data_IF_315612977497
#
_entry.id   IF_315612977497
#
_cell.length_a   1.000
_cell.length_b   1.000
_cell.length_c   1.000
_cell.angle_alpha   90.00
_cell.angle_beta   90.00
_cell.angle_gamma   90.00
#
_symmetry.space_group_name_H-M   'P 1'
#
loop_
_entity.id
_entity.type
_entity.pdbx_description
1 polymer ?
#
# COMPACT_ATOMS: atom_id res chain seq x y z
N UNK A 1 -8.43 -7.20 -73.70
CA UNK A 1 -8.93 -8.58 -72.58
C UNK A 1 -8.01 -8.38 -71.42
N UNK A 2 -7.86 -7.90 -70.53
CA UNK A 2 -6.78 -7.73 -69.02
C UNK A 2 -6.62 -8.97 -68.33
N UNK A 3 -6.74 -10.09 -68.24
CA UNK A 3 -6.71 -10.66 -67.17
C UNK A 3 -4.72 -10.95 -66.08
N UNK A 4 -5.79 -11.51 -64.71
CA UNK A 4 -5.03 -10.73 -63.67
C UNK A 4 -4.18 -11.36 -62.91
N UNK A 5 -2.53 -11.61 -63.33
CA UNK A 5 -1.79 -12.59 -62.74
C UNK A 5 -1.10 -11.37 -62.08
N UNK A 6 -1.08 -11.05 -60.76
CA UNK A 6 -0.25 -10.29 -60.02
C UNK A 6 -0.72 -10.44 -58.42
N UNK A 7 -1.12 -11.44 -57.78
CA UNK A 7 -1.66 -11.08 -56.65
C UNK A 7 -1.02 -12.75 -55.39
N UNK A 8 -0.44 -13.72 -56.28
CA UNK A 8 -0.32 -15.05 -55.24
C UNK A 8 0.96 -14.98 -54.97
N UNK A 9 1.68 -13.90 -54.98
CA UNK A 9 3.28 -14.18 -54.40
C UNK A 9 3.14 -13.10 -53.14
N UNK A 10 2.35 -12.76 -52.43
CA UNK A 10 2.66 -12.30 -51.43
C UNK A 10 2.33 -12.98 -49.62
N UNK A 11 1.56 -14.26 -49.94
CA UNK A 11 0.47 -14.97 -49.19
C UNK A 11 1.51 -15.94 -48.64
N UNK A 12 2.41 -16.58 -48.95
CA UNK A 12 3.38 -17.41 -48.64
C UNK A 12 4.10 -16.88 -47.60
N UNK A 13 4.48 -15.57 -47.07
CA UNK A 13 5.58 -15.38 -46.38
C UNK A 13 4.72 -15.31 -44.82
N UNK A 14 3.81 -14.83 -44.90
CA UNK A 14 2.85 -14.03 -43.62
C UNK A 14 2.01 -16.18 -43.02
N UNK A 15 2.63 -16.49 -43.68
CA UNK A 15 2.05 -18.34 -42.89
C UNK A 15 3.15 -18.42 -42.27
N UNK A 16 4.24 -18.78 -42.59
CA UNK A 16 5.35 -19.01 -41.95
C UNK A 16 5.76 -17.99 -39.94
N UNK A 17 5.79 -16.96 -40.63
CA UNK A 17 6.11 -15.81 -39.60
C UNK A 17 4.79 -15.59 -37.95
N UNK A 18 3.61 -16.30 -38.88
CA UNK A 18 2.61 -16.62 -37.77
C UNK A 18 2.46 -17.44 -37.12
N UNK A 19 3.11 -18.47 -37.92
CA UNK A 19 3.06 -20.24 -37.42
C UNK A 19 4.07 -20.29 -36.63
N UNK A 20 4.78 -19.94 -36.46
CA UNK A 20 6.29 -19.22 -35.54
C UNK A 20 5.84 -18.56 -34.00
N UNK A 21 5.44 -17.50 -34.25
CA UNK A 21 4.54 -16.54 -33.22
C UNK A 21 3.26 -17.34 -32.09
N UNK A 22 2.62 -18.33 -32.90
CA UNK A 22 1.67 -19.46 -32.81
C UNK A 22 2.18 -20.16 -31.21
N UNK A 23 3.55 -20.75 -31.90
CA UNK A 23 4.15 -21.96 -31.18
C UNK A 23 4.33 -21.22 -29.59
N UNK A 24 5.18 -20.04 -29.75
CA UNK A 24 6.07 -19.48 -28.84
C UNK A 24 4.58 -18.69 -28.05
N UNK A 25 3.70 -18.05 -28.35
CA UNK A 25 2.28 -17.61 -27.57
C UNK A 25 2.12 -18.94 -27.04
N UNK A 26 1.86 -20.37 -27.22
CA UNK A 26 0.95 -21.43 -26.49
C UNK A 26 2.18 -21.58 -25.23
N UNK A 27 3.62 -21.41 -25.60
CA UNK A 27 4.18 -22.23 -24.06
C UNK A 27 4.42 -20.88 -23.29
N UNK A 28 4.16 -19.69 -23.51
CA UNK A 28 3.84 -18.64 -22.87
C UNK A 28 2.60 -18.58 -22.11
N UNK A 29 1.66 -18.47 -22.89
CA UNK A 29 0.14 -19.19 -21.90
C UNK A 29 0.20 -19.94 -21.27
N UNK A 30 0.65 -20.97 -21.58
CA UNK A 30 0.95 -22.36 -20.62
C UNK A 30 1.62 -21.46 -18.97
N UNK A 31 2.76 -21.20 -19.42
CA UNK A 31 3.13 -20.36 -18.61
C UNK A 31 3.26 -19.37 -17.41
N UNK A 32 2.09 -18.39 -18.19
CA UNK A 32 1.76 -17.40 -17.79
C UNK A 32 0.37 -18.16 -16.88
N UNK A 33 -0.61 -18.74 -17.40
CA UNK A 33 -1.52 -19.49 -16.68
C UNK A 33 -0.99 -19.81 -15.31
N UNK A 34 0.12 -20.69 -15.28
CA UNK A 34 0.66 -21.92 -14.13
C UNK A 34 1.21 -20.51 -13.13
N UNK A 35 1.97 -19.35 -13.45
CA UNK A 35 2.08 -18.54 -12.78
C UNK A 35 1.27 -17.76 -12.49
N UNK A 36 0.00 -17.13 -12.64
CA UNK A 36 -1.23 -16.67 -12.49
C UNK A 36 -1.85 -17.23 -11.42
N UNK A 37 -2.31 -18.94 -11.54
CA UNK A 37 -2.67 -20.12 -10.87
C UNK A 37 -2.16 -19.97 -9.62
N UNK A 38 -0.93 -20.19 -9.53
CA UNK A 38 0.33 -19.86 -8.37
C UNK A 38 -0.04 -18.79 -7.28
N UNK A 39 0.13 -17.16 -8.38
CA UNK A 39 -0.18 -16.29 -7.13
C UNK A 39 -1.32 -15.93 -6.78
N UNK A 40 -2.41 -16.48 -7.49
CA UNK A 40 -3.75 -16.79 -6.76
C UNK A 40 -3.99 -17.43 -5.97
N UNK A 41 -3.09 -18.86 -6.03
CA UNK A 41 -3.38 -19.63 -5.00
C UNK A 41 -2.60 -19.24 -3.60
N UNK A 42 -1.42 -18.69 -3.95
CA UNK A 42 -0.65 -18.10 -2.96
C UNK A 42 -1.45 -16.87 -1.76
N UNK A 43 -2.03 -15.97 -2.83
CA UNK A 43 -2.45 -15.00 -2.12
C UNK A 43 -4.07 -15.36 -1.52
N UNK A 44 -5.00 -16.35 -1.82
CA UNK A 44 -5.80 -16.79 -0.96
C UNK A 44 -5.56 -17.82 0.20
N UNK A 45 -4.59 -18.40 0.05
CA UNK A 45 -3.69 -19.24 1.30
C UNK A 45 -3.22 -18.14 2.48
N UNK A 46 -2.71 -16.31 2.07
CA UNK A 46 -2.62 -15.43 2.73
C UNK A 46 -3.68 -14.93 3.44
N UNK A 47 -4.91 -14.93 2.39
CA UNK A 47 -5.65 -14.12 3.01
C UNK A 47 -6.85 -15.46 4.26
N UNK A 48 -6.48 -16.42 3.84
CA UNK A 48 -7.04 -17.37 4.93
C UNK A 48 -6.31 -17.48 6.18
N UNK A 49 -4.74 -16.89 6.02
CA UNK A 49 -4.08 -17.17 7.23
C UNK A 49 -4.35 -16.17 7.97
N UNK A 50 -4.58 -14.62 7.77
CA UNK A 50 -4.70 -13.65 8.12
C UNK A 50 -6.11 -13.90 9.04
N UNK A 51 -6.97 -14.54 8.15
CA UNK A 51 -8.44 -14.24 8.54
C UNK A 51 -8.61 -15.74 9.94
N UNK A 52 -8.08 -16.64 9.32
CA UNK A 52 -7.84 -18.26 10.05
C UNK A 52 -7.67 -18.03 11.60
N UNK A 53 -6.25 -17.43 11.29
CA UNK A 53 -5.39 -16.70 12.42
C UNK A 53 -6.38 -15.77 13.48
N UNK A 54 -7.01 -15.10 13.07
CA UNK A 54 -8.30 -14.57 14.03
C UNK A 54 -9.03 -15.41 14.49
N UNK A 55 -9.25 -16.77 13.93
CA UNK A 55 -10.33 -17.86 14.13
C UNK A 55 -9.72 -18.80 15.15
N UNK A 56 -8.50 -18.79 15.51
CA UNK A 56 -7.89 -20.20 16.40
C UNK A 56 -7.95 -19.25 18.17
N UNK A 57 -8.00 -18.28 18.63
CA UNK A 57 -8.31 -17.99 19.64
C UNK A 57 -9.17 -18.31 20.34
N UNK A 58 -10.03 -18.99 20.37
CA UNK A 58 -11.08 -19.96 20.95
C UNK A 58 -10.68 -20.95 21.95
N UNK A 59 -10.12 -21.12 22.63
CA UNK A 59 -10.43 -22.16 24.27
C UNK A 59 -9.68 -21.35 25.60
N UNK A 60 -10.62 -21.54 26.25
CA UNK A 60 -10.48 -20.90 27.97
C UNK A 60 -10.80 -19.70 27.91
N UNK A 61 -12.10 -19.08 28.52
CA UNK A 61 -12.59 -19.40 29.56
C UNK A 61 -14.16 -18.88 29.93
N UNK A 62 -15.05 -19.84 30.14
CA UNK A 62 -16.68 -19.36 30.33
C UNK A 62 -16.16 -17.76 31.20
N UNK A 63 -16.74 -16.47 30.61
CA UNK A 63 -17.72 -15.95 31.43
C UNK A 63 -18.49 -14.84 30.85
N UNK A 64 -19.61 -14.84 31.14
CA UNK A 64 -20.83 -14.26 30.06
C UNK A 64 -20.34 -13.03 28.98
N UNK A 65 -21.80 -13.20 27.96
CA UNK A 65 -21.81 -12.69 27.42
C UNK A 65 -22.51 -11.03 28.00
N UNK A 66 -21.58 -10.05 28.44
CA UNK A 66 -22.26 -9.13 28.68
C UNK A 66 -21.83 -7.87 27.36
N UNK A 67 -23.45 -7.80 27.12
CA UNK A 67 -23.76 -6.70 26.41
C UNK A 67 -22.66 -5.90 26.08
N UNK A 68 -22.65 -5.46 24.75
CA UNK A 68 -22.24 -4.30 23.60
C UNK A 68 -21.45 -3.29 24.63
N UNK A 69 -20.32 -3.45 24.95
CA UNK A 69 -19.12 -2.98 25.52
C UNK A 69 -18.75 -2.11 24.41
N UNK A 70 -19.11 -0.10 24.54
CA UNK A 70 -18.30 0.50 23.17
C UNK A 70 -16.63 0.06 23.14
N UNK A 71 -16.64 -0.73 22.06
CA UNK A 71 -15.21 -0.38 21.52
C UNK A 71 -14.67 0.93 20.84
N UNK A 72 -13.75 1.65 21.93
CA UNK A 72 -13.66 2.88 21.86
C UNK A 72 -13.84 3.51 20.25
N UNK A 73 -14.05 4.52 19.97
CA UNK A 73 -13.90 5.26 18.78
C UNK A 73 -12.35 4.77 17.84
N UNK A 74 -11.17 4.91 18.66
CA UNK A 74 -10.49 4.47 18.92
C UNK A 74 -10.06 2.97 18.29
N UNK A 75 -10.37 1.90 19.08
CA UNK A 75 -10.33 1.04 18.21
C UNK A 75 -11.08 0.51 17.07
N UNK A 76 -11.95 1.22 16.98
CA UNK A 76 -12.91 0.85 15.51
C UNK A 76 -11.52 1.86 14.70
N UNK A 77 -11.14 2.87 14.80
CA UNK A 77 -10.29 3.40 13.65
C UNK A 77 -8.71 2.75 13.43
N UNK A 78 -8.41 2.39 14.11
CA UNK A 78 -7.21 1.21 14.57
C UNK A 78 -7.37 0.28 13.78
N UNK A 79 -8.65 -0.62 13.82
CA UNK A 79 -8.67 -2.00 13.14
C UNK A 79 -8.83 -2.06 11.70
N UNK A 80 -9.16 -0.83 10.94
CA UNK A 80 -8.63 -1.32 9.72
C UNK A 80 -7.55 -0.76 9.35
N UNK A 81 -6.63 -0.31 10.21
CA UNK A 81 -5.12 -0.55 9.64
C UNK A 81 -4.34 -1.64 10.00
N UNK A 82 -2.83 -1.96 9.19
CA UNK A 82 -2.09 -3.02 9.31
C UNK A 82 -1.91 -3.01 10.58
N UNK A 83 -1.33 -1.90 11.20
CA UNK A 83 -0.49 -1.86 12.48
C UNK A 83 -1.02 -1.23 13.96
N UNK A 84 -2.26 -2.28 13.93
CA UNK A 84 -3.39 -1.85 14.78
C UNK A 84 -2.65 -1.56 16.43
N UNK A 85 -1.95 -2.17 16.87
CA UNK A 85 -1.40 -1.68 17.86
C UNK A 85 -0.50 -0.93 18.48
N UNK A 86 0.29 -0.36 17.24
CA UNK A 86 0.87 0.95 17.13
C UNK A 86 0.22 2.28 16.83
N UNK A 87 -1.24 1.76 16.04
CA UNK A 87 -1.98 2.81 16.05
C UNK A 87 -2.75 3.11 17.34
N UNK A 88 -3.09 2.37 18.33
CA UNK A 88 -3.85 2.31 19.75
C UNK A 88 -2.70 3.22 20.16
N UNK A 89 -1.61 2.68 20.25
CA UNK A 89 -0.75 3.37 21.42
C UNK A 89 -0.35 4.41 20.73
N UNK A 90 -0.27 5.27 19.61
CA UNK A 90 -0.45 6.60 19.11
C UNK A 90 -1.73 7.79 20.02
N UNK A 91 -2.29 7.32 20.38
CA UNK A 91 -3.40 7.15 20.92
C UNK A 91 -3.59 7.49 22.55
N UNK A 92 -2.70 6.75 23.09
CA UNK A 92 -2.82 6.23 24.66
C UNK A 92 -2.63 7.70 25.52
N UNK A 93 -2.20 8.78 24.57
CA UNK A 93 -2.45 10.15 25.84
C UNK A 93 -3.33 10.91 25.75
N UNK A 94 -4.71 10.20 24.42
CA UNK A 94 -5.75 11.20 24.68
C UNK A 94 -6.53 11.01 26.06
N UNK A 95 -6.67 11.95 26.81
CA UNK A 95 -7.64 12.35 28.43
C UNK A 95 -9.55 11.54 28.12
N UNK A 96 -9.91 11.32 26.56
CA UNK A 96 -10.82 10.98 26.34
C UNK A 96 -11.07 10.52 25.35
N UNK A 97 -10.61 9.06 25.16
CA UNK A 97 -10.56 8.02 23.85
C UNK A 97 -11.48 7.21 23.66
N UNK A 98 -12.61 7.55 24.30
CA UNK A 98 -14.04 7.02 24.33
C UNK A 98 -15.44 7.79 23.56
N UNK A 99 -14.92 8.99 24.14
CA UNK A 99 -15.75 10.34 23.73
C UNK A 99 -15.35 11.32 22.42
N UNK A 100 -13.87 10.93 21.87
CA UNK A 100 -13.29 12.00 20.62
C UNK A 100 -14.58 11.32 19.67
N UNK A 101 -14.25 12.92 19.12
CA UNK A 101 -15.02 13.06 17.59
C UNK A 101 -13.94 12.28 16.77
N UNK A 102 -14.59 11.93 15.27
CA UNK A 102 -13.75 11.68 14.49
C UNK A 102 -13.06 12.50 13.99
N UNK A 103 -13.29 13.76 13.64
CA UNK A 103 -12.44 15.17 13.79
C UNK A 103 -11.31 15.70 14.54
N UNK A 104 -11.34 15.31 15.96
CA UNK A 104 -10.60 15.09 16.66
C UNK A 104 -9.18 14.08 16.56
N UNK A 105 -9.33 12.62 16.56
CA UNK A 105 -9.00 11.67 16.67
C UNK A 105 -8.15 11.86 15.02
N UNK A 106 -8.57 12.30 13.67
CA UNK A 106 -8.12 12.56 12.64
C UNK A 106 -7.08 14.01 12.72
N UNK A 107 -7.72 14.85 13.88
CA UNK A 107 -6.86 16.34 13.66
C UNK A 107 -5.08 15.56 14.67
N UNK A 108 -6.11 14.96 15.50
CA UNK A 108 -5.02 14.34 16.41
C UNK A 108 -3.68 13.15 15.62
N UNK A 109 -4.11 12.83 14.77
CA UNK A 109 -3.57 11.50 13.87
C UNK A 109 -2.54 12.76 13.13
N UNK A 110 -2.93 13.90 12.25
CA UNK A 110 -1.91 14.27 11.56
C UNK A 110 -1.42 14.89 12.45
N UNK A 111 -1.35 15.79 13.31
CA UNK A 111 -0.08 16.16 14.57
C UNK A 111 0.30 15.41 14.97
N UNK A 112 -0.03 14.00 15.13
CA UNK A 112 1.56 13.10 15.44
C UNK A 112 2.21 13.22 14.10
N UNK A 113 1.68 12.49 12.89
CA UNK A 113 2.69 12.40 11.53
C UNK A 113 3.28 14.12 11.12
N UNK A 114 2.57 15.37 11.39
CA UNK A 114 3.68 16.56 11.47
C UNK A 114 4.39 16.42 12.38
N UNK A 115 4.76 16.32 13.43
CA UNK A 115 5.78 16.43 14.51
C UNK A 115 6.63 15.34 14.14
N UNK A 116 6.79 14.28 13.73
CA UNK A 116 7.31 13.09 13.26
C UNK A 116 8.01 13.46 12.24
N UNK A 117 7.39 13.99 11.14
CA UNK A 117 7.95 14.43 9.80
C UNK A 117 8.97 15.92 10.35
N UNK A 118 8.49 16.60 10.85
CA UNK A 118 9.25 17.85 11.27
C UNK A 118 11.06 17.32 11.96
N UNK A 119 10.05 16.29 12.72
CA UNK A 119 11.51 15.56 13.54
C UNK A 119 12.54 15.23 12.66
N UNK A 120 12.49 14.90 11.41
CA UNK A 120 13.49 14.11 10.74
C UNK A 120 13.46 14.69 9.23
N UNK A 121 12.99 15.99 9.02
CA UNK A 121 13.13 16.60 8.10
C UNK A 121 14.16 17.42 7.66
N UNK A 122 15.29 18.03 8.70
CA UNK A 122 16.66 18.44 8.62
C UNK A 122 17.80 17.08 8.33
N UNK A 123 17.29 16.01 8.99
CA UNK A 123 18.36 14.60 8.29
C UNK A 123 19.23 14.63 7.19
N UNK A 124 18.15 14.67 6.40
CA UNK A 124 18.55 14.24 4.72
C UNK A 124 19.72 15.38 4.75
N UNK A 125 19.30 16.98 4.93
CA UNK A 125 20.25 17.76 4.47
C UNK A 125 21.71 17.74 5.44
N UNK A 126 21.64 17.67 6.59
CA UNK A 126 22.50 16.84 7.33
C UNK A 126 23.30 15.77 7.05
N UNK A 127 22.81 15.04 6.25
CA UNK A 127 23.82 13.77 5.84
C UNK A 127 24.07 13.90 4.41
N UNK A 128 23.80 14.75 3.65
CA UNK A 128 24.10 15.45 2.38
C UNK A 128 25.33 16.56 2.36
N UNK A 129 25.12 17.13 3.58
CA UNK A 129 26.62 17.64 3.64
C UNK A 129 27.57 17.10 4.27
N UNK A 130 27.75 15.83 4.98
CA UNK A 130 28.57 14.79 5.19
C UNK A 130 29.30 14.04 3.90
N UNK A 131 28.40 13.97 2.88
CA UNK A 131 28.81 12.56 1.71
C UNK A 131 29.72 13.60 0.59
N UNK A 132 30.42 12.75 0.10
CA UNK A 132 31.09 13.17 -0.91
C UNK A 132 30.73 12.58 -2.13
N UNK A 133 29.97 11.90 -2.09
CA UNK A 133 29.32 10.77 -3.45
C UNK A 133 28.09 11.42 -3.90
N UNK A 134 28.55 12.38 -5.35
CA UNK A 134 27.38 12.83 -5.65
C UNK A 134 26.08 12.66 -5.93
N UNK A 135 25.98 10.99 -6.42
CA UNK A 135 24.58 10.53 -6.50
C UNK A 135 23.73 10.14 -5.04
N UNK A 136 24.53 10.29 -3.97
CA UNK A 136 24.12 9.86 -2.64
C UNK A 136 23.51 11.34 -1.86
N UNK A 137 24.32 12.06 -2.29
CA UNK A 137 24.20 13.92 -1.99
C UNK A 137 22.64 14.11 -2.73
N UNK A 138 22.52 13.70 -4.20
CA UNK A 138 21.14 13.95 -4.67
C UNK A 138 20.08 13.58 -4.07
N UNK A 139 20.21 11.65 -3.92
CA UNK A 139 19.05 10.89 -3.32
C UNK A 139 19.04 11.99 -1.96
N UNK A 140 20.00 12.61 -1.21
CA UNK A 140 19.55 12.70 0.27
C UNK A 140 18.46 14.07 -0.21
N UNK A 141 18.95 14.81 -1.38
CA UNK A 141 17.99 16.31 -1.14
C UNK A 141 16.79 15.96 -1.54
N UNK A 142 16.70 14.90 -2.55
CA UNK A 142 15.29 14.38 -3.00
C UNK A 142 14.47 13.66 -1.87
N UNK A 143 15.13 13.05 -0.70
CA UNK A 143 14.50 12.96 0.33
C UNK A 143 14.13 14.21 1.26
N UNK A 144 14.87 14.91 1.35
CA UNK A 144 14.78 16.63 1.73
C UNK A 144 13.52 17.25 1.20
N UNK A 145 13.28 17.03 -0.06
CA UNK A 145 12.44 17.86 -0.49
C UNK A 145 10.60 17.12 -0.49
N UNK A 146 10.98 15.61 -0.41
CA UNK A 146 9.83 14.79 -0.33
C UNK A 146 8.99 15.10 1.45
N UNK A 147 9.95 15.08 2.01
CA UNK A 147 9.48 15.28 3.45
C UNK A 147 9.23 16.68 3.77
N UNK A 148 9.79 17.81 3.00
CA UNK A 148 9.27 19.12 3.07
C UNK A 148 7.98 19.41 2.38
N UNK A 149 7.62 18.47 1.37
CA UNK A 149 6.38 18.79 0.76
C UNK A 149 5.09 17.76 1.46
N UNK A 150 5.48 16.52 2.22
CA UNK A 150 4.55 16.06 3.12
C UNK A 150 3.93 16.78 3.87
N UNK A 151 5.08 17.75 5.02
CA UNK A 151 4.67 18.49 6.04
C UNK A 151 3.92 19.67 5.58
N UNK A 152 3.87 20.21 4.12
CA UNK A 152 3.01 21.16 3.25
C UNK A 152 1.72 20.42 3.32
N UNK A 153 1.85 19.29 3.00
CA UNK A 153 0.68 18.81 2.64
C UNK A 153 -0.33 18.11 4.15
N UNK A 154 0.32 17.57 5.01
CA UNK A 154 -0.50 17.64 6.17
C UNK A 154 -0.87 18.58 6.98
N UNK A 155 0.22 19.58 7.04
CA UNK A 155 -0.48 20.87 7.04
C UNK A 155 -1.62 21.37 6.49
N UNK A 156 -2.04 21.58 4.99
CA UNK A 156 -2.92 22.40 4.37
C UNK A 156 -4.12 21.07 5.21
N UNK A 157 -3.92 19.85 5.33
CA UNK A 157 -4.96 18.60 5.92
C UNK A 157 -5.62 19.12 7.04
N UNK A 158 -4.96 19.26 7.75
CA UNK A 158 -4.98 19.92 9.59
C UNK A 158 -5.46 21.61 9.62
N UNK A 159 -5.32 21.95 8.28
CA UNK A 159 -6.09 23.31 8.38
C UNK A 159 -7.27 22.99 7.45
N UNK A 160 -7.25 22.65 6.36
CA UNK A 160 -9.18 21.93 6.30
C UNK A 160 -10.10 21.41 6.92
N UNK A 161 -9.42 20.73 7.78
CA UNK A 161 -10.14 19.75 8.93
C UNK A 161 -10.92 21.10 9.72
N UNK A 162 -10.31 22.07 9.82
CA UNK A 162 -9.97 23.08 11.22
C UNK A 162 -10.81 24.84 10.50
N UNK A 163 -11.20 24.28 8.97
CA UNK A 163 -11.95 25.23 8.70
C UNK A 163 -13.55 25.29 8.68
#
# INVERSE_FOLDING_TARGET
MSGINSFSAGYDNVNEATAERSSWRRRTRKRVAIITFSSVLLAIIVVAAVVGTKASRSKKDDEPVAAATPTSVVKMTCSVVPYTDTCVQSFSNLTDPDHATPEQLFTLTLQIAMNDLVGIAGIPGQLAARVNDTKLKQALTNCQTFIDDSIYYVNSSISAVNA
#
